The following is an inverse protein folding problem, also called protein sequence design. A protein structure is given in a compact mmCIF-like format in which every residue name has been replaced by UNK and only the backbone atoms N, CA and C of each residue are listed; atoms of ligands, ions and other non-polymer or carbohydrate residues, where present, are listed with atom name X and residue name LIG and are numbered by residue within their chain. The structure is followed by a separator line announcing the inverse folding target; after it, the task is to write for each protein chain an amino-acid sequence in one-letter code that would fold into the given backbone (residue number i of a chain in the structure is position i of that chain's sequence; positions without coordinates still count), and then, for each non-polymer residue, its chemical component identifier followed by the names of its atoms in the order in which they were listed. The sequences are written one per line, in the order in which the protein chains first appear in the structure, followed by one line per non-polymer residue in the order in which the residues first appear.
data_IF_000702408642
#
_entry.id   IF_000702408642
#
_cell.length_a   1.000
_cell.length_b   1.000
_cell.length_c   1.000
_cell.angle_alpha   90.00
_cell.angle_beta   90.00
_cell.angle_gamma   90.00
#
_symmetry.space_group_name_H-M   'P 1'
#
loop_
_entity.id
_entity.type
_entity.pdbx_description
1 polymer ?
#
# COMPACT_ATOMS: atom_id res chain seq x y z
N UNK A 1 -8.63 -21.10 11.78
CA UNK A 1 -8.90 -20.28 10.10
C UNK A 1 -10.68 -19.82 10.50
N UNK A 2 -10.44 -18.29 10.24
CA UNK A 2 -12.05 -18.23 9.42
C UNK A 2 -12.22 -18.02 7.72
N UNK A 3 -13.33 -18.91 7.89
CA UNK A 3 -14.11 -18.85 6.08
C UNK A 3 -14.36 -18.18 5.74
N UNK A 4 -14.30 -17.19 4.41
CA UNK A 4 -14.78 -16.23 3.91
C UNK A 4 -15.58 -16.97 2.59
N UNK A 5 -16.68 -16.59 2.61
CA UNK A 5 -17.33 -17.37 1.10
C UNK A 5 -17.63 -15.72 0.56
N UNK A 6 -16.98 -15.18 -0.37
CA UNK A 6 -17.74 -14.56 -1.17
C UNK A 6 -18.00 -14.98 -3.00
N UNK A 7 -18.69 -14.28 -3.24
CA UNK A 7 -18.98 -14.23 -4.80
C UNK A 7 -18.00 -12.68 -5.10
N UNK A 8 -17.53 -13.19 -6.39
CA UNK A 8 -16.50 -12.13 -7.15
C UNK A 8 -17.21 -12.25 -8.90
N UNK A 9 -16.92 -10.94 -9.43
CA UNK A 9 -16.98 -11.39 -10.87
C UNK A 9 -16.42 -12.38 -11.97
N UNK A 10 -16.70 -12.82 -12.45
CA UNK A 10 -15.43 -14.08 -13.33
C UNK A 10 -14.20 -13.35 -13.71
N UNK A 11 -14.24 -11.96 -14.26
CA UNK A 11 -13.24 -11.12 -14.62
C UNK A 11 -11.89 -10.77 -13.25
N UNK A 12 -12.56 -10.98 -12.09
CA UNK A 12 -11.90 -11.12 -10.69
C UNK A 12 -11.08 -12.58 -10.87
N UNK A 13 -11.80 -13.88 -10.59
CA UNK A 13 -11.60 -14.93 -10.65
C UNK A 13 -10.47 -15.41 -11.90
N UNK A 14 -10.60 -14.90 -13.30
CA UNK A 14 -9.79 -15.50 -14.04
C UNK A 14 -8.42 -14.55 -13.55
N UNK A 15 -8.53 -13.24 -13.04
CA UNK A 15 -7.41 -12.36 -12.61
C UNK A 15 -6.77 -13.29 -11.96
N UNK A 16 -7.42 -13.75 -10.58
CA UNK A 16 -6.66 -14.71 -9.52
C UNK A 16 -6.18 -15.88 -9.88
N UNK A 17 -6.87 -16.43 -10.91
CA UNK A 17 -6.01 -17.84 -11.28
C UNK A 17 -4.75 -17.22 -12.05
N UNK A 18 -4.89 -16.11 -13.06
CA UNK A 18 -3.23 -16.62 -12.89
C UNK A 18 -2.42 -15.89 -12.22
N UNK A 19 -3.17 -15.49 -11.33
CA UNK A 19 -1.77 -15.08 -9.85
C UNK A 19 -1.06 -16.56 -9.57
N UNK A 20 -2.29 -17.76 -9.90
CA UNK A 20 -1.81 -19.05 -9.01
C UNK A 20 -1.04 -19.97 -9.73
N UNK A 21 -1.71 -19.32 -11.38
CA UNK A 21 -0.52 -20.11 -12.58
C UNK A 21 1.03 -19.30 -12.54
N UNK A 22 1.19 -18.53 -12.03
CA UNK A 22 2.31 -17.98 -12.04
C UNK A 22 2.89 -18.38 -10.76
N UNK A 23 2.55 -19.34 -9.93
CA UNK A 23 3.34 -20.15 -9.21
C UNK A 23 3.74 -19.52 -7.83
N UNK A 24 2.93 -17.84 -7.84
CA UNK A 24 3.06 -17.33 -6.28
C UNK A 24 1.90 -17.36 -5.33
N UNK A 25 0.95 -17.90 -5.42
CA UNK A 25 -0.06 -18.17 -4.18
C UNK A 25 0.02 -19.77 -5.22
N UNK A 26 -0.36 -20.55 -4.07
CA UNK A 26 -1.54 -21.60 -4.28
C UNK A 26 -2.56 -21.91 -4.26
N UNK A 27 -2.84 -21.31 -3.79
CA UNK A 27 -4.68 -20.82 -4.15
C UNK A 27 -5.55 -19.60 -4.23
N UNK A 28 -6.94 -19.05 -3.55
CA UNK A 28 -7.13 -17.58 -4.06
C UNK A 28 -7.19 -17.31 -2.84
N UNK A 29 -7.46 -18.32 -1.42
CA UNK A 29 -7.30 -17.55 -0.58
C UNK A 29 -5.90 -17.00 0.23
N UNK A 30 -4.91 -17.73 -0.52
CA UNK A 30 -3.60 -17.36 0.02
C UNK A 30 -3.44 -16.03 -0.95
N UNK A 31 -3.37 -15.88 -2.22
CA UNK A 31 -3.87 -14.33 -3.15
C UNK A 31 -4.66 -13.26 -2.16
N UNK A 32 -5.69 -13.47 -1.72
CA UNK A 32 -6.93 -12.65 -0.79
C UNK A 32 -6.07 -12.33 0.21
N UNK A 33 -5.73 -13.01 0.96
CA UNK A 33 -4.77 -12.73 2.40
C UNK A 33 -3.44 -12.15 2.28
N UNK A 34 -3.16 -11.83 1.24
CA UNK A 34 -1.96 -11.19 0.89
C UNK A 34 -1.86 -9.89 0.21
N UNK A 35 -3.30 -9.77 -0.30
CA UNK A 35 -4.18 -8.74 -0.85
C UNK A 35 -4.37 -7.36 0.22
N UNK A 36 -4.95 -8.59 1.18
CA UNK A 36 -5.24 -7.87 2.66
C UNK A 36 -3.86 -7.13 3.61
N UNK A 37 -3.06 -8.30 3.67
CA UNK A 37 -1.79 -7.16 4.37
C UNK A 37 -1.13 -6.48 3.62
N UNK A 38 -1.12 -6.55 2.27
CA UNK A 38 -0.40 -4.92 1.86
C UNK A 38 -1.72 -3.96 1.72
N UNK A 39 -2.86 -4.03 1.86
CA UNK A 39 -3.81 -3.07 1.80
C UNK A 39 -3.62 -2.00 3.16
N UNK A 40 -3.35 -3.30 4.28
CA UNK A 40 -2.51 -2.90 5.74
C UNK A 40 -1.89 -2.55 6.28
N UNK A 41 -0.48 -3.07 5.32
CA UNK A 41 0.62 -2.15 5.30
C UNK A 41 0.64 -0.61 4.13
N UNK A 42 0.15 -0.49 3.43
CA UNK A 42 -0.15 0.73 3.00
C UNK A 42 -0.64 1.49 3.47
N UNK A 43 -1.83 1.48 4.23
CA UNK A 43 -2.64 2.29 5.43
C UNK A 43 -1.84 3.07 6.72
N UNK A 44 -0.62 1.46 6.57
CA UNK A 44 -0.01 1.75 8.04
C UNK A 44 1.28 2.63 7.81
N UNK A 45 1.77 2.66 6.40
CA UNK A 45 2.50 3.67 5.92
C UNK A 45 2.45 4.80 6.15
N UNK A 46 1.08 5.24 5.63
CA UNK A 46 0.42 6.45 5.69
C UNK A 46 0.49 7.15 6.56
N UNK A 47 0.03 6.32 7.66
CA UNK A 47 -0.42 6.89 9.28
C UNK A 47 1.08 7.15 9.95
N UNK A 48 2.14 5.94 9.16
CA UNK A 48 3.14 6.77 10.28
C UNK A 48 4.17 7.90 9.85
N UNK A 49 3.77 7.76 8.45
CA UNK A 49 4.44 9.63 7.78
C UNK A 49 3.37 10.23 8.10
N UNK A 50 2.49 10.14 8.51
CA UNK A 50 1.39 11.30 9.25
C UNK A 50 1.79 11.90 10.48
N UNK A 51 2.19 10.77 11.11
CA UNK A 51 2.60 10.61 12.74
C UNK A 51 3.86 11.44 12.56
N UNK A 52 4.85 11.01 11.73
CA UNK A 52 6.36 11.74 11.70
C UNK A 52 6.19 12.99 11.10
N UNK A 53 4.97 13.50 10.58
CA UNK A 53 4.96 14.60 10.11
C UNK A 53 4.53 15.60 10.84
N UNK A 54 3.35 15.50 11.80
CA UNK A 54 3.17 16.02 13.37
C UNK A 54 3.97 15.73 14.60
N UNK A 55 4.56 15.19 14.22
CA UNK A 55 5.90 14.97 15.30
C UNK A 55 7.18 16.32 15.18
N UNK A 56 7.32 16.00 13.58
CA UNK A 56 8.34 16.78 12.96
C UNK A 56 8.31 18.63 13.27
N UNK A 57 7.09 19.05 13.45
CA UNK A 57 7.21 20.52 14.24
C UNK A 57 6.29 21.02 12.64
N UNK A 58 6.46 22.15 13.10
CA UNK A 58 5.74 23.14 11.92
C UNK A 58 6.86 24.15 11.27
N UNK A 59 6.79 23.98 9.83
CA UNK A 59 8.08 24.01 9.06
C UNK A 59 8.04 25.54 8.63
N UNK A 60 8.65 26.56 9.21
CA UNK A 60 8.84 27.80 9.28
C UNK A 60 9.42 28.77 7.32
N UNK A 61 10.09 27.46 6.94
CA UNK A 61 10.47 27.86 5.48
C UNK A 61 8.84 27.76 4.77
N UNK A 62 9.27 28.74 3.45
CA UNK A 62 8.29 29.02 2.47
C UNK A 62 8.11 28.07 1.39
N UNK A 63 7.44 28.30 1.18
CA UNK A 63 7.78 26.76 -0.45
C UNK A 63 9.01 27.62 -1.62
N UNK A 64 8.91 28.90 -1.30
CA UNK A 64 10.34 29.34 -2.58
C UNK A 64 12.18 29.25 -1.25
N UNK A 65 11.55 28.83 -0.33
CA UNK A 65 12.92 28.68 0.24
C UNK A 65 13.16 27.17 0.41
N UNK A 66 12.08 26.45 0.10
CA UNK A 66 12.85 25.05 -0.05
C UNK A 66 12.45 24.47 -0.83
N UNK A 67 11.66 25.49 -2.54
CA UNK A 67 13.16 25.42 -3.80
C UNK A 67 14.64 25.44 -3.87
N UNK A 68 14.64 26.45 -3.25
CA UNK A 68 16.11 27.01 -3.06
C UNK A 68 16.92 26.05 -2.82
N UNK A 69 16.60 25.57 -1.24
CA UNK A 69 17.33 24.62 -0.45
C UNK A 69 17.53 23.48 -1.51
N UNK A 70 16.98 22.70 -2.10
CA UNK A 70 16.74 21.44 -2.72
C UNK A 70 17.32 21.57 -4.03
N UNK A 71 17.38 22.76 -5.23
CA UNK A 71 18.38 23.55 -5.91
C UNK A 71 20.04 23.70 -5.33
N UNK A 72 19.98 24.06 -4.24
CA UNK A 72 21.53 23.96 -3.51
C UNK A 72 22.38 22.60 -3.39
N UNK A 73 21.29 21.60 -3.14
CA UNK A 73 21.83 20.42 -2.94
C UNK A 73 22.60 19.30 -3.50
N UNK A 74 22.19 19.89 -5.20
CA UNK A 74 21.84 19.34 -6.36
C UNK A 74 23.34 19.90 -6.81
#
# INVERSE_FOLDING_TARGET
MATLNISIPDEMRTWIDKQIESGRFANASDYIRDLIRHNQSEKDAIKMALVEGELSGESELTVLDIIKQQKSKS
#
